data_IF_171869790204
#
_entry.id   IF_171869790204
#
_cell.length_a   1.000
_cell.length_b   1.000
_cell.length_c   1.000
_cell.angle_alpha   90.00
_cell.angle_beta   90.00
_cell.angle_gamma   90.00
#
_symmetry.space_group_name_H-M   'P 1'
#
loop_
_entity.id
_entity.type
_entity.pdbx_description
1 polymer ?
#
# COMPACT_ATOMS: atom_id res chain seq x y z
N UNK A 1 -33.72 22.96 -36.89
CA UNK A 1 -33.89 21.63 -36.15
C UNK A 1 -32.09 21.44 -35.90
N UNK A 2 -31.96 21.95 -34.26
CA UNK A 2 -30.96 22.63 -34.04
C UNK A 2 -29.97 21.00 -33.79
N UNK A 3 -28.84 20.29 -34.29
CA UNK A 3 -28.12 19.20 -34.36
C UNK A 3 -27.51 19.43 -32.89
N UNK A 4 -27.94 18.69 -31.57
CA UNK A 4 -27.18 18.63 -30.64
C UNK A 4 -25.78 18.71 -30.85
N UNK A 5 -24.31 19.09 -30.23
CA UNK A 5 -23.40 18.35 -30.32
C UNK A 5 -22.97 17.08 -29.32
N UNK A 6 -22.53 15.80 -30.37
CA UNK A 6 -22.46 14.67 -29.69
C UNK A 6 -21.02 14.96 -29.26
N UNK A 7 -20.96 14.76 -27.52
CA UNK A 7 -19.73 14.85 -27.05
C UNK A 7 -18.71 14.08 -27.20
N UNK A 8 -18.21 14.14 -27.74
CA UNK A 8 -16.87 12.91 -28.22
C UNK A 8 -16.50 12.37 -26.76
N UNK A 9 -17.02 11.42 -26.18
CA UNK A 9 -16.61 10.95 -25.28
C UNK A 9 -14.49 11.11 -25.39
N UNK A 10 -14.44 11.44 -24.25
CA UNK A 10 -13.05 11.63 -24.08
C UNK A 10 -12.64 10.69 -24.19
N UNK A 11 -11.09 10.77 -25.39
CA UNK A 11 -10.18 9.17 -25.02
C UNK A 11 -9.62 9.18 -24.02
N UNK A 12 -9.55 7.69 -23.45
CA UNK A 12 -8.45 7.61 -22.35
C UNK A 12 -7.19 8.06 -22.29
N UNK A 13 -6.94 9.00 -21.99
CA UNK A 13 -4.93 9.14 -22.24
C UNK A 13 -4.45 8.10 -21.81
N UNK A 14 -3.37 7.84 -22.63
CA UNK A 14 -2.46 6.75 -22.17
C UNK A 14 -1.99 6.85 -20.51
N UNK A 15 -1.57 7.81 -20.31
CA UNK A 15 -1.37 8.44 -18.74
C UNK A 15 -2.47 7.79 -17.51
N UNK A 16 -3.49 8.08 -18.32
CA UNK A 16 -4.98 7.57 -17.16
C UNK A 16 -5.01 6.16 -17.22
N UNK A 17 -4.87 5.54 -18.63
CA UNK A 17 -4.70 4.05 -18.66
C UNK A 17 -3.89 2.97 -17.85
N UNK A 18 -2.38 4.21 -17.69
CA UNK A 18 -1.14 3.57 -16.88
C UNK A 18 -2.05 3.77 -15.25
N UNK A 19 -2.35 4.72 -15.18
CA UNK A 19 -2.93 4.76 -13.69
C UNK A 19 -3.89 3.85 -13.10
N UNK A 20 -4.90 3.94 -13.88
CA UNK A 20 -6.09 2.67 -13.98
C UNK A 20 -5.40 0.94 -13.68
N UNK A 21 -4.38 0.78 -14.59
CA UNK A 21 -4.01 -0.55 -14.49
C UNK A 21 -3.11 -0.83 -13.60
N UNK A 22 -1.93 0.04 -12.87
CA UNK A 22 -1.38 0.15 -11.84
C UNK A 22 -2.32 0.08 -10.53
N UNK A 23 -3.22 0.97 -10.60
CA UNK A 23 -4.13 1.01 -9.17
C UNK A 23 -4.92 -0.26 -9.14
N UNK A 24 -5.53 -1.00 -10.07
CA UNK A 24 -5.91 -2.25 -10.07
C UNK A 24 -5.05 -3.60 -9.94
N UNK A 25 -3.48 -3.33 -10.26
CA UNK A 25 -2.98 -4.20 -9.98
C UNK A 25 -2.24 -4.43 -8.44
N UNK A 26 -2.23 -2.93 -7.94
CA UNK A 26 -1.33 -2.72 -6.67
C UNK A 26 -3.03 -3.38 -5.66
N UNK A 27 -3.91 -2.79 -6.14
CA UNK A 27 -5.62 -2.88 -5.49
C UNK A 27 -5.71 -4.60 -5.29
N UNK A 28 -5.67 -5.83 -6.35
CA UNK A 28 -5.50 -6.82 -6.56
C UNK A 28 -4.70 -7.63 -5.94
N UNK A 29 -3.13 -6.99 -6.10
CA UNK A 29 -2.02 -7.73 -4.82
C UNK A 29 -1.96 -7.50 -3.10
N UNK A 30 -2.69 -6.43 -2.69
CA UNK A 30 -2.92 -6.13 -1.61
C UNK A 30 -3.92 -6.99 -1.37
N UNK A 31 -5.23 -7.03 -1.92
CA UNK A 31 -6.21 -7.86 -1.80
C UNK A 31 -5.94 -9.65 -1.74
N UNK A 32 -5.26 -9.81 -2.42
CA UNK A 32 -4.52 -10.84 -1.88
C UNK A 32 -2.84 -11.07 -1.01
N UNK A 33 -2.65 -10.33 -0.36
CA UNK A 33 -1.78 -9.97 0.99
C UNK A 33 -2.72 -10.24 2.16
N UNK A 34 -3.82 -9.49 2.08
CA UNK A 34 -5.08 -9.64 3.16
C UNK A 34 -5.62 -10.74 3.37
N UNK A 35 -6.51 -11.23 2.24
CA UNK A 35 -6.88 -12.62 1.71
C UNK A 35 -5.57 -13.75 2.54
N UNK A 36 -5.11 -13.66 2.36
CA UNK A 36 -3.67 -14.65 2.52
C UNK A 36 -3.19 -14.28 4.18
N UNK A 37 -3.32 -12.94 4.70
CA UNK A 37 -3.14 -13.06 6.32
C UNK A 37 -4.70 -13.39 7.17
N UNK A 38 -5.67 -13.06 6.53
CA UNK A 38 -6.89 -13.51 6.91
C UNK A 38 -7.05 -15.23 6.85
N UNK A 39 -6.62 -15.92 5.93
CA UNK A 39 -6.70 -17.32 6.11
C UNK A 39 -5.94 -18.27 6.32
N UNK A 40 -4.82 -17.74 6.23
CA UNK A 40 -3.09 -18.33 6.64
C UNK A 40 -2.71 -17.54 8.19
N UNK A 41 -3.87 -17.32 8.96
CA UNK A 41 -3.85 -16.32 10.29
C UNK A 41 -2.89 -16.52 11.09
N UNK A 42 -2.13 -17.95 11.53
CA UNK A 42 -1.85 -18.61 12.88
C UNK A 42 -0.33 -18.52 12.27
N UNK A 43 0.18 -18.61 11.16
CA UNK A 43 1.62 -18.32 10.50
C UNK A 43 1.85 -17.20 9.97
N UNK A 44 1.28 -16.00 9.97
CA UNK A 44 1.26 -14.87 9.58
C UNK A 44 1.22 -13.97 11.13
N UNK A 45 0.70 -14.23 11.89
CA UNK A 45 0.72 -13.95 13.44
C UNK A 45 2.10 -14.24 13.76
N UNK A 46 2.79 -15.43 13.81
CA UNK A 46 4.14 -16.01 14.08
C UNK A 46 5.18 -14.84 13.59
N UNK A 47 4.88 -14.56 12.13
CA UNK A 47 6.00 -13.58 11.90
C UNK A 47 5.95 -12.59 13.08
N UNK A 48 4.74 -11.55 13.08
CA UNK A 48 4.99 -10.83 13.63
C UNK A 48 5.13 -10.90 15.06
N UNK A 49 5.07 -11.71 15.51
CA UNK A 49 4.85 -12.31 17.49
C UNK A 49 6.50 -12.60 17.00
N UNK A 50 7.45 -12.97 16.28
CA UNK A 50 8.95 -13.07 16.12
C UNK A 50 9.51 -11.87 15.89
N UNK A 51 8.88 -11.15 15.33
CA UNK A 51 9.68 -9.66 15.04
C UNK A 51 9.92 -8.79 16.06
N UNK A 52 8.18 -8.76 16.61
CA UNK A 52 8.29 -7.87 17.82
C UNK A 52 9.15 -8.57 19.33
N UNK A 53 8.86 -9.84 19.14
CA UNK A 53 9.68 -10.50 20.49
C UNK A 53 11.55 -10.40 20.20
N UNK A 54 11.67 -9.63 18.94
CA UNK A 54 13.36 -10.06 18.22
C UNK A 54 13.79 -11.44 19.05
N UNK A 55 13.00 -12.46 19.27
CA UNK A 55 13.86 -13.60 19.85
C UNK A 55 14.83 -14.41 18.98
N UNK A 56 14.92 -13.91 17.43
CA UNK A 56 15.50 -14.49 16.43
C UNK A 56 16.65 -13.70 15.93
N UNK A 57 16.55 -12.80 16.42
CA UNK A 57 18.05 -11.62 16.34
C UNK A 57 19.25 -12.32 16.86
N UNK A 58 20.39 -11.45 16.79
CA UNK A 58 21.84 -11.80 17.71
C UNK A 58 21.51 -11.63 19.17
N UNK A 59 20.03 -11.04 19.73
CA UNK A 59 20.06 -10.69 21.31
C UNK A 59 21.16 -9.96 22.00
N UNK A 60 21.49 -8.43 21.08
CA UNK A 60 22.30 -8.13 21.62
C UNK A 60 21.79 -7.48 22.77
N UNK A 61 22.31 -7.65 24.05
CA UNK A 61 22.08 -6.97 25.57
C UNK A 61 21.49 -5.02 25.17
N UNK A 62 22.10 -4.63 24.71
CA UNK A 62 21.84 -2.92 24.39
C UNK A 62 21.02 -3.22 23.43
N UNK A 63 20.27 -3.63 22.24
CA UNK A 63 19.09 -4.32 21.34
C UNK A 63 17.88 -4.46 22.15
N UNK A 64 17.63 -5.62 23.20
CA UNK A 64 16.63 -6.34 23.45
C UNK A 64 15.80 -5.68 24.30
N UNK A 65 16.11 -4.49 24.93
CA UNK A 65 14.70 -3.34 25.87
C UNK A 65 13.98 -2.78 24.80
N UNK A 66 13.53 -3.33 23.33
CA UNK A 66 12.90 -2.80 22.82
C UNK A 66 11.65 -3.63 22.25
N UNK A 67 12.42 -5.03 22.85
CA UNK A 67 11.49 -6.30 22.51
C UNK A 67 10.00 -6.23 23.48
N UNK A 68 8.80 -6.27 22.35
CA UNK A 68 7.26 -6.82 22.92
C UNK A 68 7.52 -8.14 22.81
N UNK A 69 7.65 -8.45 24.09
CA UNK A 69 6.81 -10.16 24.70
C UNK A 69 5.82 -10.76 24.99
N UNK A 70 4.56 -9.61 25.10
CA UNK A 70 3.25 -9.68 25.70
C UNK A 70 2.64 -9.89 24.25
N UNK A 71 2.19 -11.12 24.08
CA UNK A 71 1.23 -12.29 23.44
C UNK A 71 0.24 -11.34 22.57
N UNK A 72 -0.44 -10.51 23.69
CA UNK A 72 -2.32 -9.48 23.28
C UNK A 72 -1.54 -8.56 22.81
N UNK A 73 -0.40 -7.74 23.22
CA UNK A 73 -0.30 -6.68 21.98
C UNK A 73 0.53 -7.33 21.00
N UNK A 74 1.30 -8.17 20.41
CA UNK A 74 1.68 -8.74 19.68
C UNK A 74 0.58 -9.21 18.53
N UNK A 75 -0.21 -9.60 19.06
CA UNK A 75 -1.80 -10.20 18.28
C UNK A 75 -2.76 -8.81 17.74
N UNK A 76 -2.65 -8.04 18.79
CA UNK A 76 -3.43 -7.08 18.63
C UNK A 76 -2.60 -6.09 17.32
N UNK A 77 -1.07 -6.14 17.29
CA UNK A 77 0.04 -5.84 16.44
C UNK A 77 -0.90 -5.92 15.23
N UNK A 78 -0.96 -7.76 14.63
CA UNK A 78 -1.37 -8.39 13.81
C UNK A 78 -2.60 -8.34 13.43
N UNK A 79 -3.24 -7.83 14.27
CA UNK A 79 -5.17 -7.84 13.86
C UNK A 79 -5.13 -6.58 13.19
N UNK A 80 -3.96 -5.27 13.89
CA UNK A 80 -4.36 -3.97 13.08
C UNK A 80 -3.39 -3.79 11.83
N UNK A 81 -2.71 -4.80 11.47
CA UNK A 81 -2.04 -4.94 10.08
C UNK A 81 -2.44 -5.60 9.14
N UNK A 82 -3.92 -6.52 9.78
CA UNK A 82 -4.60 -7.01 8.60
C UNK A 82 -5.98 -6.67 8.61
N UNK A 83 -6.46 -5.15 9.28
CA UNK A 83 -7.51 -4.17 9.07
C UNK A 83 -6.89 -3.64 8.65
N UNK A 84 -5.30 -2.68 8.40
CA UNK A 84 -5.10 -1.95 7.61
C UNK A 84 -4.91 -2.32 6.09
N UNK A 85 -4.69 -3.65 5.73
CA UNK A 85 -4.36 -3.96 4.19
C UNK A 85 -6.09 -4.33 3.52
N UNK A 86 -6.80 -4.41 4.68
CA UNK A 86 -8.45 -4.82 4.05
C UNK A 86 -8.81 -3.55 3.97
N UNK A 87 -8.55 -2.51 4.39
CA UNK A 87 -9.32 -1.07 4.21
C UNK A 87 -8.44 -0.67 3.31
N UNK A 88 -7.12 -0.90 2.77
CA UNK A 88 -6.39 -0.55 1.66
C UNK A 88 -7.09 -1.31 0.50
N UNK A 89 -6.80 -2.45 0.41
CA UNK A 89 -7.44 -3.20 -0.73
C UNK A 89 -8.83 -2.74 -1.17
N UNK A 90 -10.21 -2.24 0.09
CA UNK A 90 -11.26 -2.01 -0.55
C UNK A 90 -11.59 -0.38 -1.17
N UNK A 91 -10.15 0.50 -0.49
CA UNK A 91 -10.03 1.49 -0.87
C UNK A 91 -9.45 1.74 -2.55
N UNK A 92 -8.45 0.96 -2.57
CA UNK A 92 -7.61 0.73 -3.92
C UNK A 92 -8.74 -0.07 -5.25
N UNK A 93 -9.59 -0.77 -4.86
CA UNK A 93 -10.72 -1.32 -5.56
C UNK A 93 -11.83 -0.19 -5.96
N UNK A 94 -12.07 0.39 -4.85
CA UNK A 94 -12.76 1.37 -5.35
C UNK A 94 -12.19 2.66 -6.14
N UNK A 95 -11.44 2.81 -6.30
CA UNK A 95 -10.39 3.38 -6.86
C UNK A 95 -10.43 3.20 -8.28
N UNK A 96 -9.91 1.57 -8.19
CA UNK A 96 -9.99 1.11 -9.65
C UNK A 96 -11.35 1.32 -10.13
N UNK A 97 -12.23 1.31 -9.82
CA UNK A 97 -13.82 1.33 -10.14
C UNK A 97 -14.33 2.76 -10.54
N UNK A 98 -13.40 3.53 -9.75
CA UNK A 98 -13.51 5.10 -10.16
C UNK A 98 -12.84 5.52 -11.96
N UNK A 99 -11.88 4.62 -11.67
CA UNK A 99 -10.68 4.91 -12.89
C UNK A 99 -11.82 4.20 -14.39
N UNK A 100 -12.17 3.10 -14.30
CA UNK A 100 -13.06 2.49 -15.46
C UNK A 100 -14.31 3.50 -15.64
N UNK A 101 -14.82 3.93 -14.71
CA UNK A 101 -16.17 4.86 -15.08
C UNK A 101 -15.87 6.29 -14.98
N UNK A 102 -14.72 6.78 -15.21
CA UNK A 102 -13.73 7.89 -15.89
C UNK A 102 -14.22 9.00 -14.49
N UNK A 103 -14.45 8.77 -13.40
CA UNK A 103 -14.96 9.55 -12.36
C UNK A 103 -13.09 10.37 -11.67
N UNK A 104 -12.03 11.19 -12.92
CA UNK A 104 -10.86 11.19 -12.90
C UNK A 104 -10.60 12.09 -11.49
N UNK A 105 -11.28 12.55 -11.03
CA UNK A 105 -11.01 13.44 -9.61
C UNK A 105 -11.22 12.66 -8.33
N UNK A 106 -12.34 11.98 -8.08
CA UNK A 106 -12.54 11.08 -6.82
C UNK A 106 -11.27 9.64 -7.45
N UNK A 107 -10.77 9.16 -8.65
CA UNK A 107 -10.06 7.94 -9.21
C UNK A 107 -9.23 8.27 -8.19
N UNK A 108 -8.29 9.67 -8.86
CA UNK A 108 -6.97 9.92 -8.41
C UNK A 108 -7.38 10.22 -6.90
N UNK A 109 -8.08 10.89 -6.25
CA UNK A 109 -7.86 10.87 -4.68
C UNK A 109 -8.00 9.94 -3.66
N UNK A 110 -8.88 8.38 -4.29
CA UNK A 110 -8.71 7.19 -3.61
C UNK A 110 -7.59 6.66 -3.98
N UNK A 111 -6.99 6.23 -4.91
CA UNK A 111 -5.41 5.87 -5.33
C UNK A 111 -4.72 6.40 -4.54
N UNK A 112 -4.23 7.92 -4.64
CA UNK A 112 -3.66 8.23 -3.60
C UNK A 112 -3.43 7.96 -2.23
N UNK A 113 -4.84 7.85 -1.44
CA UNK A 113 -4.89 7.92 -0.45
C UNK A 113 -4.41 6.24 -0.07
N UNK A 114 -5.03 5.31 -0.81
CA UNK A 114 -4.83 3.77 -0.70
C UNK A 114 -3.28 3.32 -0.83
N UNK A 115 -2.99 4.28 -2.13
CA UNK A 115 -1.27 3.50 -2.20
C UNK A 115 -0.54 4.53 -1.01
N UNK A 116 -0.63 5.52 -0.40
CA UNK A 116 -0.36 6.23 0.95
C UNK A 116 -0.09 5.24 2.53
N UNK A 117 -1.84 4.53 2.36
CA UNK A 117 -1.94 3.57 3.44
C UNK A 117 -0.41 2.26 2.97
N UNK A 118 -0.49 1.94 2.01
CA UNK A 118 0.44 0.86 1.88
C UNK A 118 1.90 1.09 2.13
N UNK A 119 2.23 2.84 1.49
CA UNK A 119 3.85 3.22 1.94
C UNK A 119 4.25 3.50 3.05
N UNK A 120 2.91 3.93 3.97
CA UNK A 120 3.08 4.19 5.60
C UNK A 120 3.48 2.51 6.30
N UNK A 121 1.94 1.36 5.73
CA UNK A 121 2.48 -0.06 6.27
C UNK A 121 3.45 -0.23 6.24
N UNK A 122 3.87 -0.33 5.10
CA UNK A 122 5.20 -1.15 4.63
C UNK A 122 6.26 -0.74 4.53
N UNK A 123 6.52 0.84 4.17
CA UNK A 123 7.62 1.68 4.48
C UNK A 123 8.35 2.02 5.89
N UNK A 124 6.69 2.70 6.63
CA UNK A 124 7.22 3.17 8.00
C UNK A 124 6.84 1.90 8.79
N UNK A 125 5.72 1.43 8.35
CA UNK A 125 5.83 -0.31 9.55
C UNK A 125 6.84 -1.36 9.63
N UNK A 126 7.13 -1.60 8.34
CA UNK A 126 7.57 -3.05 7.66
C UNK A 126 9.28 -2.49 8.08
N UNK A 127 9.89 -1.32 7.09
CA UNK A 127 11.07 -1.24 6.64
C UNK A 127 11.34 -0.10 8.00
N UNK A 128 11.06 0.90 8.34
CA UNK A 128 11.42 1.76 9.74
C UNK A 128 11.64 1.08 10.96
N UNK A 129 10.20 0.76 11.24
CA UNK A 129 9.99 -0.09 12.55
C UNK A 129 10.59 -1.76 12.61
N UNK A 130 9.77 -2.53 11.45
CA UNK A 130 10.37 -3.59 11.85
C UNK A 130 11.88 -4.33 11.54
N UNK A 131 12.32 -3.53 10.31
CA UNK A 131 13.76 -3.79 10.01
C UNK A 131 14.54 -2.72 10.75
N UNK A 132 14.62 -2.24 11.04
CA UNK A 132 15.78 -1.00 11.56
C UNK A 132 15.33 -0.69 13.47
N UNK A 133 14.55 -0.59 14.12
CA UNK A 133 13.59 -0.44 15.31
C UNK A 133 13.88 -2.37 15.69
N UNK A 134 13.22 -2.88 14.71
CA UNK A 134 13.21 -4.42 15.46
C UNK A 134 14.09 -5.52 15.19
N UNK A 135 15.12 -4.50 14.36
CA UNK A 135 16.12 -5.62 14.01
C UNK A 135 15.52 -6.93 12.89
N UNK A 136 14.69 -6.58 12.21
CA UNK A 136 14.02 -7.66 11.80
C UNK A 136 15.68 -8.35 10.76
N UNK A 137 15.73 -7.83 10.10
CA UNK A 137 17.11 -8.10 9.34
C UNK A 137 17.99 -8.95 9.67
N UNK A 138 17.98 -9.04 11.00
CA UNK A 138 18.91 -10.17 11.32
C UNK A 138 18.32 -11.62 11.63
N UNK A 139 17.08 -12.04 11.34
CA UNK A 139 16.05 -12.80 11.27
C UNK A 139 16.19 -13.53 9.82
N UNK A 140 16.81 -15.03 9.79
CA UNK A 140 16.82 -15.44 8.73
C UNK A 140 15.41 -15.97 8.41
N UNK A 141 14.75 -16.33 9.06
CA UNK A 141 13.50 -16.77 9.19
C UNK A 141 12.19 -16.08 8.86
N UNK A 142 11.95 -14.97 10.17
CA UNK A 142 11.14 -13.86 10.23
C UNK A 142 11.28 -12.41 9.66
N UNK A 143 12.04 -12.52 8.41
CA UNK A 143 12.71 -11.02 7.52
C UNK A 143 11.50 -10.72 6.54
N UNK A 144 10.70 -9.54 6.49
CA UNK A 144 10.09 -9.24 5.85
C UNK A 144 10.04 -8.08 4.68
N UNK A 145 11.87 -7.94 4.73
CA UNK A 145 12.16 -6.82 3.91
C UNK A 145 11.85 -7.11 2.41
N UNK A 146 12.26 -7.88 2.00
CA UNK A 146 12.62 -8.13 0.56
C UNK A 146 10.67 -7.43 -0.10
N UNK A 147 9.42 -7.84 0.65
CA UNK A 147 8.44 -8.30 0.39
C UNK A 147 8.14 -6.71 0.94
N UNK A 148 8.51 -6.16 2.01
CA UNK A 148 8.23 -4.63 1.94
C UNK A 148 8.12 -3.73 0.62
N UNK A 149 9.76 -3.85 0.35
CA UNK A 149 10.63 -3.52 -0.29
C UNK A 149 10.03 -3.00 -2.24
N UNK A 150 9.48 -4.76 -2.51
CA UNK A 150 8.61 -4.55 -3.50
C UNK A 150 7.19 -3.91 -3.57
N UNK A 151 6.28 -4.03 -2.27
CA UNK A 151 5.28 -3.16 -2.05
C UNK A 151 4.97 -2.09 -2.12
N UNK A 152 6.52 -0.87 -1.15
CA UNK A 152 6.88 0.41 -1.20
C UNK A 152 7.05 0.45 -3.13
N UNK A 153 8.19 -0.06 -3.69
CA UNK A 153 8.00 0.16 -5.23
C UNK A 153 6.60 0.12 -5.97
N UNK A 154 6.12 -0.95 -6.01
CA UNK A 154 4.98 -0.60 -6.64
C UNK A 154 4.33 0.33 -6.31
N UNK A 155 3.73 0.84 -5.34
CA UNK A 155 2.86 1.66 -4.68
C UNK A 155 3.47 3.32 -4.85
N UNK A 156 4.71 3.53 -4.80
CA UNK A 156 5.09 4.63 -5.36
C UNK A 156 4.77 4.40 -6.56
N UNK A 157 5.63 3.76 -7.40
CA UNK A 157 5.15 3.81 -9.14
C UNK A 157 3.93 4.14 -9.55
N UNK A 158 3.07 3.40 -8.81
CA UNK A 158 1.64 3.53 -8.91
C UNK A 158 1.22 5.41 -8.71
N UNK A 159 1.47 5.58 -7.80
CA UNK A 159 1.01 7.30 -7.36
C UNK A 159 1.79 8.10 -7.79
N UNK A 160 2.68 8.10 -8.04
CA UNK A 160 3.60 8.75 -9.05
C UNK A 160 3.16 9.08 -10.86
N UNK A 161 2.63 7.85 -11.00
CA UNK A 161 1.79 7.46 -12.28
C UNK A 161 0.91 8.76 -12.32
N UNK A 162 0.02 8.02 -11.15
CA UNK A 162 -1.70 8.69 -10.82
C UNK A 162 -1.16 10.74 -10.70
N UNK A 163 -0.17 10.76 -10.11
CA UNK A 163 -0.24 12.47 -9.95
C UNK A 163 0.33 12.62 -11.31
N UNK A 164 1.07 11.73 -12.41
CA UNK A 164 1.59 12.48 -13.99
C UNK A 164 -0.30 12.59 -14.50
N UNK A 165 -1.16 12.35 -14.19
CA UNK A 165 -2.32 12.36 -14.71
C UNK A 165 -3.59 13.61 -14.30
N UNK A 166 -2.59 14.42 -13.27
CA UNK A 166 -2.91 16.01 -12.90
C UNK A 166 -2.74 17.01 -14.48
N UNK A 167 -3.66 17.88 -14.48
CA UNK A 167 -3.31 18.30 -15.51
C UNK A 167 -2.40 19.44 -15.31
N UNK A 168 -1.30 19.46 -16.06
CA UNK A 168 -0.70 21.15 -15.67
C UNK A 168 -0.98 22.06 -16.22
N UNK A 169 -0.85 23.34 -15.44
CA UNK A 169 -1.64 24.01 -15.60
C UNK A 169 -0.64 24.86 -16.58
N UNK A 170 -0.89 24.86 -17.94
CA UNK A 170 -0.46 25.40 -18.95
C UNK A 170 -0.20 27.21 -18.78
N UNK A 171 0.87 27.96 -18.58
CA UNK A 171 1.12 29.59 -18.47
C UNK A 171 -0.07 30.42 -18.78
N UNK A 172 -0.96 30.75 -18.17
CA UNK A 172 -1.40 31.47 -18.00
C UNK A 172 -1.50 32.72 -19.32
N UNK A 173 -1.61 32.60 -20.35
CA UNK A 173 -1.92 33.24 -21.50
C UNK A 173 -2.40 34.83 -21.48
N UNK A 174 -1.61 35.92 -20.65
CA UNK A 174 -2.19 36.99 -20.25
C UNK A 174 -2.33 37.46 -21.56
N UNK A 175 -3.25 37.65 -22.06
CA UNK A 175 -3.61 38.90 -23.16
C UNK A 175 -3.18 40.24 -22.59
#
# INVERSE_FOLDING_TARGET
>A
MSVSPDHPRRVFGVREAAAAVLTATVALYIALVAFGNITDFDTNRQFVRHVLAMDTTFRDEDLMWRAITSRAWQDAAYVAIIVWETVAALVLIAATWLWLRRDLRRARLLSSAGLLMLLLLFGAGFIAVGGEWFAMWQSDKWNGLDAAIRVVLLSGLALLTVHSTGDRSGPARSG
#
